data_IF_736841616657
#
_entry.id   IF_736841616657
#
_cell.length_a   1.000
_cell.length_b   1.000
_cell.length_c   1.000
_cell.angle_alpha   90.00
_cell.angle_beta   90.00
_cell.angle_gamma   90.00
#
_symmetry.space_group_name_H-M   'P 1'
#
loop_
_entity.id
_entity.type
_entity.pdbx_description
1 polymer ?
#
# COMPACT_ATOMS: atom_id res chain seq x y z
N UNK A 1 -28.01 -2.89 22.79
CA UNK A 1 -27.54 -3.22 21.58
C UNK A 1 -26.41 -2.25 21.40
N UNK A 2 -25.03 -2.85 20.50
CA UNK A 2 -24.25 -1.96 20.66
C UNK A 2 -24.07 -1.19 19.47
N UNK A 3 -24.14 0.00 19.44
CA UNK A 3 -23.92 1.17 18.20
C UNK A 3 -22.99 0.77 17.09
N UNK A 4 -23.67 0.02 16.40
CA UNK A 4 -22.71 -0.24 15.17
C UNK A 4 -22.31 0.49 14.57
N UNK A 5 -20.84 0.10 14.71
CA UNK A 5 -19.65 0.69 14.01
C UNK A 5 -19.56 0.78 12.92
N UNK A 6 -20.02 -0.01 11.63
CA UNK A 6 -20.14 -0.48 10.81
C UNK A 6 -19.84 0.91 10.16
N UNK A 7 -20.02 2.15 10.28
CA UNK A 7 -19.37 3.14 9.57
C UNK A 7 -18.16 3.77 9.82
N UNK A 8 -17.01 2.96 10.21
CA UNK A 8 -15.55 3.02 10.23
C UNK A 8 -14.69 1.62 9.44
N UNK A 9 -15.52 0.49 8.79
CA UNK A 9 -14.90 -0.57 7.65
C UNK A 9 -14.23 0.73 6.42
N UNK A 10 -14.53 1.45 6.29
CA UNK A 10 -13.85 2.22 4.86
C UNK A 10 -12.92 2.99 5.21
N UNK A 11 -11.59 1.96 5.45
CA UNK A 11 -10.61 3.27 6.21
C UNK A 11 -9.55 1.96 6.02
N UNK A 12 -9.20 1.19 5.51
CA UNK A 12 -7.67 0.38 5.05
C UNK A 12 -6.96 1.16 3.40
N UNK A 13 -7.40 1.65 2.46
CA UNK A 13 -6.93 2.56 1.70
C UNK A 13 -7.38 3.95 1.80
N UNK A 14 -6.74 5.17 0.70
CA UNK A 14 -6.51 6.32 0.78
C UNK A 14 -5.89 6.92 2.14
N UNK A 15 -5.26 8.12 1.47
CA UNK A 15 -4.16 8.71 2.46
C UNK A 15 -4.82 9.99 2.58
N UNK A 16 -4.99 10.27 3.61
CA UNK A 16 -5.72 11.83 4.45
C UNK A 16 -4.88 12.37 5.56
N UNK A 17 -4.19 13.16 5.70
CA UNK A 17 -3.85 14.21 6.61
C UNK A 17 -2.76 14.28 7.85
N UNK A 18 -3.07 12.96 8.99
CA UNK A 18 -2.85 12.21 9.44
C UNK A 18 -1.79 11.09 8.90
N UNK A 19 -0.55 10.51 9.46
CA UNK A 19 -0.36 9.00 8.93
C UNK A 19 -0.86 7.72 9.15
N UNK A 20 -0.82 6.92 9.36
CA UNK A 20 -1.38 5.24 9.37
C UNK A 20 -0.98 5.22 11.06
N UNK A 21 0.25 5.72 11.77
CA UNK A 21 0.67 5.64 13.08
C UNK A 21 -0.19 7.03 14.03
N UNK A 22 -0.59 7.72 13.64
CA UNK A 22 -1.18 9.03 13.85
C UNK A 22 -2.62 8.51 14.32
N UNK A 23 -3.25 8.31 13.16
CA UNK A 23 -4.52 7.53 12.93
C UNK A 23 -4.92 6.70 13.81
N UNK A 24 -3.78 6.03 14.31
CA UNK A 24 -4.07 4.75 15.27
C UNK A 24 -3.75 4.92 16.57
N UNK A 25 -3.19 6.16 16.78
CA UNK A 25 -2.90 6.44 18.47
C UNK A 25 -4.39 6.96 18.60
N UNK A 26 -4.94 8.01 17.57
CA UNK A 26 -6.48 8.51 17.83
C UNK A 26 -7.16 7.51 18.62
N UNK A 27 -7.47 6.13 17.22
CA UNK A 27 -8.41 5.49 17.40
C UNK A 27 -7.72 4.27 19.26
N UNK A 28 -6.55 4.46 19.44
CA UNK A 28 -6.25 3.82 20.55
C UNK A 28 -6.82 4.31 21.87
N UNK A 29 -6.58 5.91 21.45
CA UNK A 29 -6.92 6.73 22.53
C UNK A 29 -8.72 7.03 23.00
N UNK A 30 -9.13 6.93 21.97
CA UNK A 30 -10.94 6.32 21.83
C UNK A 30 -11.08 5.17 22.66
N UNK A 31 -11.01 4.05 22.21
CA UNK A 31 -10.79 2.67 22.93
C UNK A 31 -10.47 2.79 24.17
N UNK A 32 -9.69 3.62 24.76
CA UNK A 32 -9.01 3.63 26.26
C UNK A 32 -10.42 4.91 26.79
N UNK A 33 -10.89 5.36 26.30
CA UNK A 33 -11.66 6.37 26.38
C UNK A 33 -13.40 5.65 26.87
N UNK A 34 -13.31 4.90 26.22
CA UNK A 34 -14.27 4.62 26.57
C UNK A 34 -14.47 3.18 27.30
N UNK A 35 -13.52 2.52 27.56
CA UNK A 35 -13.14 1.33 28.46
C UNK A 35 -12.81 1.79 29.23
N UNK A 36 -12.43 2.92 30.12
CA UNK A 36 -12.13 3.58 31.05
C UNK A 36 -13.40 3.92 31.94
N UNK A 37 -13.93 4.93 31.02
CA UNK A 37 -14.70 6.15 31.51
C UNK A 37 -15.88 5.84 30.62
N UNK A 38 -16.58 5.32 30.04
CA UNK A 38 -17.75 5.22 29.31
C UNK A 38 -18.76 3.32 29.68
N UNK A 39 -18.07 2.31 29.92
CA UNK A 39 -17.96 1.19 30.81
C UNK A 39 -18.62 1.54 31.65
N UNK A 40 -20.24 0.93 31.36
CA UNK A 40 -21.23 0.69 32.58
C UNK A 40 -21.50 1.96 33.17
N UNK A 41 -21.28 3.29 31.98
CA UNK A 41 -21.79 4.31 32.59
C UNK A 41 -23.26 4.69 33.01
N UNK A 42 -23.90 4.73 34.14
CA UNK A 42 -25.15 5.37 34.70
C UNK A 42 -25.65 6.36 34.05
N UNK A 43 -24.88 7.29 33.98
CA UNK A 43 -25.46 8.77 33.96
C UNK A 43 -26.37 8.95 32.37
N UNK A 44 -25.91 7.94 31.49
CA UNK A 44 -26.61 8.00 30.32
C UNK A 44 -27.84 8.19 30.49
N UNK A 45 -29.41 9.27 30.42
CA UNK A 45 -30.96 8.12 30.33
C UNK A 45 -31.37 7.58 29.69
N UNK A 46 -32.06 6.30 30.18
CA UNK A 46 -32.63 5.55 30.00
C UNK A 46 -33.93 5.85 28.92
N UNK A 47 -33.38 6.30 27.66
CA UNK A 47 -34.98 6.22 26.84
C UNK A 47 -34.96 4.97 26.62
N UNK A 48 -36.57 4.92 26.10
CA UNK A 48 -37.32 3.92 25.48
C UNK A 48 -36.51 3.14 24.36
N UNK A 49 -36.87 1.81 23.96
CA UNK A 49 -35.96 0.81 23.27
C UNK A 49 -36.01 0.96 21.93
N UNK A 50 -36.67 1.93 20.85
CA UNK A 50 -37.39 2.09 19.83
C UNK A 50 -36.46 2.66 19.10
N UNK A 51 -35.28 3.52 19.26
CA UNK A 51 -34.50 4.77 18.86
C UNK A 51 -32.95 4.35 19.66
N UNK A 52 -31.79 3.61 18.72
CA UNK A 52 -30.28 3.49 19.10
C UNK A 52 -29.99 4.86 19.14
N UNK A 53 -29.78 5.56 18.41
CA UNK A 53 -28.99 6.96 17.94
C UNK A 53 -28.80 7.85 19.27
N UNK A 54 -30.02 7.88 19.82
CA UNK A 54 -29.97 9.05 21.05
C UNK A 54 -29.26 8.66 21.96
N UNK A 55 -28.68 7.79 22.76
CA UNK A 55 -27.43 7.45 23.33
C UNK A 55 -25.96 8.24 22.97
N UNK A 56 -25.99 8.02 21.88
CA UNK A 56 -24.60 8.86 21.77
C UNK A 56 -24.84 9.96 21.36
N UNK A 57 -25.84 10.43 20.82
CA UNK A 57 -25.97 11.79 20.37
C UNK A 57 -26.18 12.68 21.56
N UNK A 58 -26.83 12.60 22.86
CA UNK A 58 -27.34 12.93 23.91
C UNK A 58 -25.53 13.03 24.91
N UNK A 59 -24.89 11.99 24.54
CA UNK A 59 -23.26 12.17 25.11
C UNK A 59 -23.09 12.59 24.66
N UNK A 60 -22.45 13.28 23.35
CA UNK A 60 -21.77 13.77 22.20
C UNK A 60 -22.23 15.50 22.59
N UNK A 61 -23.56 15.31 22.74
CA UNK A 61 -23.72 17.12 23.54
C UNK A 61 -23.92 17.48 24.93
N UNK A 62 -23.94 16.68 25.67
CA UNK A 62 -24.15 16.85 27.24
C UNK A 62 -23.21 16.35 27.97
N UNK A 63 -22.32 15.56 27.82
CA UNK A 63 -21.21 14.65 28.45
C UNK A 63 -19.86 15.35 27.64
N UNK A 64 -18.83 16.24 28.78
CA UNK A 64 -17.76 16.49 28.75
C UNK A 64 -16.73 15.20 27.86
N UNK A 65 -16.97 14.15 28.39
CA UNK A 65 -16.35 12.52 28.11
C UNK A 65 -16.88 12.02 26.22
N UNK A 66 -18.12 12.32 25.93
CA UNK A 66 -18.82 12.31 25.22
C UNK A 66 -18.63 13.32 23.80
N UNK A 67 -18.33 14.63 24.25
CA UNK A 67 -17.72 15.72 23.47
C UNK A 67 -16.17 15.53 23.27
N UNK A 68 -15.22 14.97 23.56
CA UNK A 68 -14.13 14.66 23.61
C UNK A 68 -13.84 13.54 22.50
N UNK A 69 -14.94 12.70 22.97
CA UNK A 69 -14.60 11.18 22.07
C UNK A 69 -15.41 11.69 20.98
N UNK A 70 -16.46 12.80 20.62
CA UNK A 70 -16.38 13.32 19.37
C UNK A 70 -15.50 14.43 18.38
N UNK A 71 -14.88 15.22 19.10
CA UNK A 71 -13.65 15.58 18.78
C UNK A 71 -12.66 14.70 18.59
N UNK A 72 -12.58 13.84 18.83
CA UNK A 72 -11.25 12.93 18.35
C UNK A 72 -12.24 11.98 17.27
N UNK A 73 -13.02 11.66 17.11
CA UNK A 73 -13.61 11.13 15.91
C UNK A 73 -14.01 11.98 14.72
N UNK A 74 -13.88 13.10 14.55
CA UNK A 74 -14.36 14.10 13.83
C UNK A 74 -12.58 15.05 13.30
N UNK A 75 -11.66 14.35 14.06
CA UNK A 75 -9.95 14.36 13.57
C UNK A 75 -9.57 13.41 12.90
N UNK A 76 -10.55 12.28 13.09
CA UNK A 76 -10.13 10.99 11.94
C UNK A 76 -11.17 10.94 10.79
N UNK A 77 -11.66 12.63 10.45
CA UNK A 77 -12.58 12.76 9.31
C UNK A 77 -11.99 14.37 8.78
N UNK A 78 -11.77 15.10 9.40
CA UNK A 78 -10.85 16.43 8.84
C UNK A 78 -10.08 15.87 8.28
N UNK A 79 -10.65 16.49 6.72
CA UNK A 79 -10.01 16.72 5.54
C UNK A 79 -10.69 15.48 4.66
N UNK A 80 -12.17 15.20 4.53
CA UNK A 80 -12.69 14.53 3.73
C UNK A 80 -13.63 15.25 3.11
N UNK A 81 -13.84 15.47 2.22
CA UNK A 81 -14.91 16.05 1.04
C UNK A 81 -15.13 15.08 0.01
N UNK A 82 -16.47 14.86 -0.60
CA UNK A 82 -16.85 13.57 -1.23
C UNK A 82 -16.15 14.04 -2.57
N UNK A 83 -15.34 14.77 -3.15
CA UNK A 83 -15.03 15.55 -4.54
C UNK A 83 -13.31 15.25 -4.50
N UNK A 84 -12.83 15.40 -2.87
CA UNK A 84 -11.23 15.19 -2.68
C UNK A 84 -11.32 13.33 -3.18
N UNK A 85 -12.33 12.38 -2.63
CA UNK A 85 -12.05 11.49 -2.02
C UNK A 85 -11.77 10.94 -4.06
N UNK A 86 -12.80 11.40 -4.62
CA UNK A 86 -13.28 11.19 -6.07
C UNK A 86 -11.94 11.79 -6.81
N UNK A 87 -11.46 12.66 -6.67
CA UNK A 87 -10.34 13.63 -7.51
C UNK A 87 -9.26 12.30 -6.51
N UNK A 88 -8.54 12.22 -6.11
CA UNK A 88 -7.40 11.30 -5.44
C UNK A 88 -8.17 9.80 -6.17
N UNK A 89 -9.14 9.46 -5.83
CA UNK A 89 -9.30 8.21 -6.86
C UNK A 89 -8.62 8.21 -8.25
N UNK A 90 -8.81 8.81 -8.86
CA UNK A 90 -8.62 9.23 -10.08
C UNK A 90 -7.65 10.05 -10.59
N UNK A 91 -7.02 10.54 -9.46
CA UNK A 91 -5.57 10.28 -9.76
C UNK A 91 -4.34 9.10 -9.87
N UNK A 92 -5.02 8.08 -8.71
CA UNK A 92 -4.36 7.01 -8.55
C UNK A 92 -4.67 6.40 -9.88
N UNK A 93 -5.87 6.23 -10.17
CA UNK A 93 -6.26 5.40 -11.67
C UNK A 93 -5.18 5.83 -12.94
N UNK A 94 -5.38 7.31 -12.85
CA UNK A 94 -4.51 7.96 -14.08
C UNK A 94 -3.38 7.63 -13.98
N UNK A 95 -2.41 7.76 -12.71
CA UNK A 95 -0.55 7.60 -12.72
C UNK A 95 -0.68 5.90 -12.80
N UNK A 96 -1.79 5.25 -12.52
CA UNK A 96 -1.29 3.42 -12.73
C UNK A 96 -1.86 3.39 -14.10
N UNK A 97 -2.73 3.80 -15.00
CA UNK A 97 -3.10 4.21 -16.68
C UNK A 97 -1.99 4.34 -17.08
N UNK A 98 -1.31 5.61 -16.86
CA UNK A 98 0.17 6.11 -17.09
C UNK A 98 1.25 5.08 -17.42
N UNK A 99 1.97 4.87 -16.08
CA UNK A 99 2.31 3.30 -16.16
C UNK A 99 2.15 2.07 -16.91
N UNK A 100 0.89 1.74 -16.98
CA UNK A 100 0.29 0.55 -17.73
C UNK A 100 0.69 0.73 -19.38
N UNK A 101 0.59 2.27 -20.08
CA UNK A 101 0.27 2.45 -21.23
C UNK A 101 1.98 2.42 -21.66
N UNK A 102 2.80 3.14 -20.40
CA UNK A 102 4.34 2.91 -20.60
C UNK A 102 4.94 1.19 -20.60
N UNK A 103 4.39 0.09 -19.78
CA UNK A 103 4.91 -0.88 -20.56
C UNK A 103 4.64 -1.17 -21.35
N UNK A 104 5.63 -1.81 -22.20
CA UNK A 104 5.58 -2.33 -23.49
C UNK A 104 5.06 -3.82 -23.72
N UNK A 105 4.95 -4.85 -22.30
CA UNK A 105 5.21 -6.21 -22.21
C UNK A 105 3.49 -6.72 -22.57
N UNK A 106 2.32 -5.82 -22.86
CA UNK A 106 1.22 -6.33 -23.49
C UNK A 106 0.56 -5.47 -24.59
N UNK A 107 1.37 -4.27 -25.02
CA UNK A 107 0.93 -3.49 -25.99
C UNK A 107 -0.32 -2.93 -25.40
N UNK A 108 -0.64 -2.30 -23.98
CA UNK A 108 -1.80 -1.88 -23.83
C UNK A 108 -2.64 -0.60 -24.37
N UNK A 109 -3.70 -0.78 -24.59
CA UNK A 109 -4.50 0.31 -25.45
C UNK A 109 -4.96 1.03 -24.03
N UNK A 110 -5.31 2.37 -24.35
CA UNK A 110 -6.60 2.83 -23.94
C UNK A 110 -7.91 2.28 -23.14
N UNK A 111 -8.72 1.58 -24.04
CA UNK A 111 -9.74 0.48 -23.91
C UNK A 111 -9.20 -0.67 -23.40
N UNK A 112 -8.30 -0.86 -23.19
CA UNK A 112 -8.33 -2.16 -22.84
C UNK A 112 -7.65 -1.97 -20.93
N UNK A 113 -6.96 -0.90 -20.87
CA UNK A 113 -6.73 -0.19 -19.47
C UNK A 113 -7.84 0.04 -18.79
N UNK A 114 -9.10 0.87 -19.63
CA UNK A 114 -10.25 1.36 -19.06
C UNK A 114 -10.99 0.41 -18.46
N UNK A 115 -10.95 -1.24 -19.43
CA UNK A 115 -11.78 -2.39 -19.21
C UNK A 115 -11.19 -2.87 -17.55
N UNK A 116 -9.73 -2.76 -17.50
CA UNK A 116 -9.27 -3.41 -16.65
C UNK A 116 -9.49 -2.52 -15.10
N UNK A 117 -9.79 -1.13 -15.21
CA UNK A 117 -10.03 -0.26 -14.28
C UNK A 117 -11.96 -0.32 -13.96
N UNK A 118 -12.64 -1.44 -14.77
CA UNK A 118 -13.96 -1.02 -14.80
C UNK A 118 -15.04 0.63 -14.95
N UNK A 119 -13.87 0.78 -15.85
CA UNK A 119 -13.90 2.76 -16.85
C UNK A 119 -14.36 2.38 -17.99
N UNK A 120 -15.16 3.15 -18.50
CA UNK A 120 -15.29 3.69 -20.09
C UNK A 120 -13.69 4.46 -20.11
N UNK A 121 -13.28 4.28 -21.66
CA UNK A 121 -12.40 4.88 -22.78
C UNK A 121 -12.29 6.31 -22.47
N UNK A 122 -13.56 6.87 -22.87
CA UNK A 122 -13.63 8.31 -23.32
C UNK A 122 -13.51 8.70 -21.48
N UNK A 123 -13.80 8.24 -20.62
CA UNK A 123 -14.18 8.93 -19.01
C UNK A 123 -12.68 8.81 -18.53
N UNK A 124 -11.51 7.65 -19.13
CA UNK A 124 -10.08 7.79 -18.58
C UNK A 124 -9.63 8.59 -19.51
N UNK A 125 -9.49 8.41 -20.35
CA UNK A 125 -9.15 9.48 -21.07
C UNK A 125 -8.86 10.71 -21.29
N UNK A 126 -10.28 11.17 -20.63
CA UNK A 126 -10.90 13.10 -20.56
C UNK A 126 -9.84 13.12 -19.29
N UNK A 127 -9.95 12.52 -17.66
CA UNK A 127 -9.44 12.49 -16.96
C UNK A 127 -7.62 12.26 -16.47
N UNK A 128 -7.33 11.72 -17.69
CA UNK A 128 -5.84 11.64 -17.46
C UNK A 128 -5.43 12.86 -18.67
N UNK A 129 -5.94 13.32 -19.90
CA UNK A 129 -6.00 14.43 -20.92
C UNK A 129 -5.80 16.01 -19.82
N UNK A 130 -6.90 15.89 -19.22
CA UNK A 130 -7.31 17.10 -17.70
C UNK A 130 -5.72 17.00 -17.19
N UNK A 131 -5.09 16.06 -16.68
CA UNK A 131 -4.08 16.06 -15.61
C UNK A 131 -2.71 16.34 -16.12
N UNK A 132 -2.69 15.88 -17.67
CA UNK A 132 -1.54 16.68 -18.72
C UNK A 132 -1.62 18.07 -19.14
N UNK A 133 -2.61 18.24 -19.35
CA UNK A 133 -2.84 19.68 -19.17
C UNK A 133 -2.64 20.68 -18.51
N UNK A 134 -2.67 19.87 -16.88
CA UNK A 134 -3.04 20.92 -15.71
C UNK A 134 -1.12 20.70 -15.32
N UNK A 135 -0.52 19.68 -15.65
CA UNK A 135 1.16 19.41 -15.82
C UNK A 135 1.79 19.95 -16.30
N UNK A 136 1.37 20.83 -17.45
CA UNK A 136 1.94 21.78 -18.36
C UNK A 136 2.27 21.08 -19.58
N UNK A 137 2.64 19.88 -19.55
CA UNK A 137 3.14 18.98 -20.52
C UNK A 137 2.74 18.87 -22.03
N UNK A 138 3.40 20.20 -22.87
CA UNK A 138 3.07 20.64 -24.16
C UNK A 138 3.75 19.34 -24.97
N UNK A 139 2.97 18.52 -25.46
CA UNK A 139 3.86 17.41 -26.39
C UNK A 139 3.84 18.08 -28.05
N UNK A 140 5.07 19.56 -27.78
CA UNK A 140 5.00 19.49 -29.46
C UNK A 140 5.72 18.31 -30.25
N UNK A 141 5.00 17.93 -31.27
CA UNK A 141 6.31 17.08 -32.60
C UNK A 141 7.28 17.77 -32.59
N UNK A 142 8.87 16.63 -32.49
CA UNK A 142 9.90 16.91 -32.75
C UNK A 142 10.12 15.72 -34.34
N UNK A 143 10.52 16.65 -34.83
CA UNK A 143 10.84 15.89 -35.79
C UNK A 143 12.37 17.15 -36.81
N UNK A 144 13.57 16.50 -37.39
CA UNK A 144 14.33 16.90 -38.09
C UNK A 144 15.37 17.61 -37.15
N UNK A 145 16.60 17.69 -37.05
CA UNK A 145 17.62 17.46 -38.60
C UNK A 145 18.99 16.79 -38.28
N UNK A 146 19.65 16.45 -39.36
CA UNK A 146 20.78 16.35 -39.80
C UNK A 146 21.62 15.39 -39.15
N UNK A 147 23.02 15.08 -39.96
CA UNK A 147 24.43 14.21 -39.50
C UNK A 147 25.31 15.16 -39.98
N UNK A 148 26.31 14.71 -39.71
CA UNK A 148 27.78 15.09 -40.50
C UNK A 148 28.73 13.86 -40.96
N UNK A 149 29.41 14.08 -41.91
CA UNK A 149 30.26 13.03 -42.70
C UNK A 149 31.67 12.71 -41.97
N UNK A 150 32.73 11.93 -42.52
CA UNK A 150 34.04 10.94 -42.34
C UNK A 150 35.03 12.69 -42.61
N UNK A 151 36.20 12.44 -42.24
CA UNK A 151 37.61 12.30 -42.75
C UNK A 151 38.76 12.17 -42.15
N UNK A 152 40.02 11.10 -42.76
CA UNK A 152 40.89 10.76 -42.17
C UNK A 152 42.28 11.53 -43.22
N UNK A 153 43.47 11.41 -43.14
CA UNK A 153 44.65 10.79 -42.62
C UNK A 153 45.93 10.71 -42.20
N UNK A 154 46.55 9.56 -41.50
CA UNK A 154 48.40 9.39 -41.72
C UNK A 154 49.27 11.06 -41.57
N UNK A 155 50.34 10.27 -41.55
CA UNK A 155 51.24 9.18 -41.48
C UNK A 155 52.35 8.98 -40.71
N UNK A 156 53.44 8.09 -40.29
CA UNK A 156 54.78 8.20 -39.72
C UNK A 156 55.99 8.82 -40.36
N UNK A 157 56.94 8.68 -39.41
CA UNK A 157 58.33 8.60 -39.80
C UNK A 157 59.51 7.20 -39.76
N UNK A 158 60.41 6.99 -39.69
CA UNK A 158 61.18 6.23 -39.93
C UNK A 158 62.60 6.00 -39.36
N UNK A 159 62.75 5.16 -38.34
CA UNK A 159 64.85 4.85 -38.22
C UNK A 159 65.89 5.35 -38.91
N UNK A 160 66.86 5.33 -37.81
CA UNK A 160 68.22 5.70 -38.34
C UNK A 160 68.98 4.45 -37.74
N UNK A 161 70.23 3.80 -38.23
CA UNK A 161 71.43 3.04 -37.61
C UNK A 161 72.55 3.61 -38.41
N UNK A 162 73.42 3.41 -37.34
CA UNK A 162 74.98 3.59 -37.80
C UNK A 162 75.79 3.71 -36.30
N UNK A 163 77.15 3.38 -36.53
CA UNK A 163 78.53 2.71 -37.33
C UNK A 163 79.53 1.93 -36.72
N UNK A 164 80.74 0.90 -37.31
CA UNK A 164 81.52 0.81 -36.62
C UNK A 164 82.60 1.24 -36.92
N UNK A 165 84.14 1.05 -36.15
CA UNK A 165 85.19 1.06 -36.38
C UNK A 165 86.43 0.60 -35.30
N UNK A 166 87.69 0.21 -35.64
CA UNK A 166 88.22 -1.03 -35.07
C UNK A 166 89.52 -0.25 -34.07
N UNK A 167 90.44 -1.39 -33.09
CA UNK A 167 91.36 -0.81 -32.74
C UNK A 167 92.46 -1.51 -34.16
N UNK A 168 94.04 -0.96 -33.68
CA UNK A 168 94.70 -1.68 -32.13
C UNK A 168 96.02 -1.11 -31.70
N UNK A 169 96.32 -1.37 -30.91
CA UNK A 169 97.57 -1.72 -30.78
C UNK A 169 98.46 -2.18 -29.33
N UNK A 170 99.32 -3.15 -29.65
CA UNK A 170 99.18 -4.22 -28.43
C UNK A 170 100.67 -3.45 -27.95
N UNK A 171 101.17 -4.14 -26.79
CA UNK A 171 101.56 -3.91 -25.54
C UNK A 171 101.53 -2.76 -24.20
N UNK A 172 100.53 -2.30 -24.46
CA UNK A 172 99.37 -1.45 -23.36
C UNK A 172 98.71 -2.54 -23.08
N UNK A 173 97.92 -3.67 -23.32
CA UNK A 173 97.40 -4.48 -23.33
C UNK A 173 97.08 -5.14 -22.47
N UNK A 174 97.97 -6.20 -21.83
CA UNK A 174 98.46 -6.76 -20.30
C UNK A 174 97.77 -5.90 -19.37
N UNK A 175 98.32 -4.82 -18.95
CA UNK A 175 97.70 -4.10 -18.07
C UNK A 175 96.68 -3.61 -17.93
N UNK A 176 96.14 -3.06 -19.60
CA UNK A 176 94.80 -2.17 -19.55
C UNK A 176 93.87 -3.77 -19.17
N UNK A 177 93.87 -4.86 -20.16
CA UNK A 177 93.38 -6.05 -19.72
C UNK A 177 93.03 -6.45 -18.48
N UNK A 178 93.94 -6.35 -17.46
CA UNK A 178 94.11 -6.52 -16.04
C UNK A 178 92.89 -5.46 -15.42
N UNK A 179 93.35 -4.25 -15.81
CA UNK A 179 92.63 -2.76 -15.62
C UNK A 179 90.93 -2.69 -15.74
N UNK A 180 90.68 -3.90 -17.00
CA UNK A 180 89.43 -4.11 -18.05
C UNK A 180 88.91 -5.18 -17.10
N UNK A 181 89.62 -5.97 -16.91
CA UNK A 181 88.85 -7.08 -15.70
C UNK A 181 88.28 -7.09 -14.79
N UNK A 182 89.05 -5.95 -13.50
CA UNK A 182 88.49 -5.48 -12.81
C UNK A 182 87.22 -4.66 -12.56
N UNK A 183 87.62 -3.95 -13.48
CA UNK A 183 86.57 -2.99 -13.80
C UNK A 183 85.55 -3.78 -14.39
N UNK A 184 85.29 -4.52 -15.51
CA UNK A 184 84.02 -5.20 -15.60
C UNK A 184 83.76 -6.40 -14.41
N UNK A 185 84.54 -6.92 -13.42
CA UNK A 185 84.19 -7.67 -12.29
C UNK A 185 83.48 -6.97 -11.00
N UNK A 186 84.09 -5.53 -10.74
CA UNK A 186 83.37 -4.36 -10.43
C UNK A 186 82.20 -4.64 -10.48
N UNK A 187 82.24 -3.84 -11.94
CA UNK A 187 80.69 -3.75 -12.79
C UNK A 187 79.72 -4.95 -12.67
N UNK A 188 80.17 -6.09 -12.70
CA UNK A 188 79.33 -7.58 -12.80
C UNK A 188 78.69 -7.78 -10.97
N UNK A 189 79.79 -7.38 -10.19
CA UNK A 189 79.14 -7.33 -8.72
C UNK A 189 78.78 -6.47 -8.19
N UNK A 190 78.51 -5.35 -8.64
CA UNK A 190 77.43 -4.31 -8.66
C UNK A 190 75.93 -4.58 -9.19
N UNK A 191 76.39 -4.87 -10.15
CA UNK A 191 74.39 -5.32 -10.90
C UNK A 191 74.33 -6.84 -10.17
N UNK A 192 75.11 -7.93 -10.04
CA UNK A 192 74.52 -8.94 -9.26
C UNK A 192 74.27 -8.50 -7.72
N UNK A 193 74.46 -7.66 -6.93
CA UNK A 193 74.13 -6.78 -5.98
C UNK A 193 72.57 -5.95 -6.13
N UNK A 194 72.61 -5.54 -6.81
CA UNK A 194 71.43 -5.12 -7.38
C UNK A 194 69.99 -6.09 -7.67
N UNK A 195 70.42 -6.77 -8.40
CA UNK A 195 69.61 -7.86 -8.45
C UNK A 195 69.38 -8.76 -7.10
N UNK A 196 70.09 -9.08 -6.54
CA UNK A 196 69.95 -9.73 -5.50
C UNK A 196 68.87 -8.23 -4.45
N UNK A 197 69.21 -7.55 -4.19
CA UNK A 197 68.23 -6.60 -3.79
C UNK A 197 66.97 -6.49 -3.94
N UNK A 198 66.92 -6.52 -5.55
CA UNK A 198 65.38 -6.47 -6.46
C UNK A 198 64.70 -8.00 -6.26
N UNK A 199 65.51 -8.81 -5.85
CA UNK A 199 64.39 -10.71 -5.66
C UNK A 199 64.58 -10.27 -3.92
N UNK A 200 65.07 -10.43 -2.96
CA UNK A 200 64.75 -9.82 -1.99
C UNK A 200 63.78 -8.86 -1.53
N UNK A 201 63.39 -8.03 -2.51
CA UNK A 201 61.99 -7.09 -2.36
C UNK A 201 60.71 -7.52 -2.71
N UNK A 202 61.28 -8.11 -3.80
CA UNK A 202 60.01 -9.17 -4.81
C UNK A 202 59.59 -10.83 -3.78
N UNK A 203 60.52 -11.08 -2.77
CA UNK A 203 60.05 -12.01 -2.38
C UNK A 203 59.54 -11.87 -1.03
N UNK A 204 59.42 -9.56 -0.27
CA UNK A 204 58.78 -9.88 0.74
C UNK A 204 57.32 -9.32 0.11
N UNK A 205 57.11 -8.61 -1.01
CA UNK A 205 55.90 -8.47 -1.77
C UNK A 205 55.24 -9.56 -2.07
N UNK A 206 55.95 -10.36 -2.25
CA UNK A 206 55.09 -11.85 -2.88
C UNK A 206 54.02 -12.66 -1.06
N UNK A 207 55.26 -12.23 -0.49
CA UNK A 207 54.31 -12.96 1.08
C UNK A 207 53.52 -12.25 1.13
N UNK A 208 53.99 -10.30 1.15
CA UNK A 208 52.50 -9.52 1.88
C UNK A 208 51.36 -10.01 0.60
N UNK A 209 51.35 -10.32 -0.84
CA UNK A 209 50.20 -10.73 -1.52
C UNK A 209 49.70 -12.11 -0.97
N UNK A 210 50.52 -13.24 -0.85
CA UNK A 210 49.76 -14.53 -0.17
C UNK A 210 48.96 -14.29 0.76
N UNK A 211 49.28 -13.46 1.70
CA UNK A 211 49.19 -13.08 3.01
C UNK A 211 47.05 -12.44 3.16
N UNK A 212 47.39 -11.52 1.96
CA UNK A 212 46.14 -10.84 1.32
C UNK A 212 45.53 -11.95 0.32
N UNK A 213 45.55 -12.97 -0.22
CA UNK A 213 45.58 -13.85 -0.76
C UNK A 213 44.03 -15.12 -0.01
N UNK A 214 44.69 -15.50 1.39
CA UNK A 214 44.07 -15.90 2.22
C UNK A 214 42.83 -14.76 3.64
N UNK A 215 43.71 -14.07 3.26
CA UNK A 215 42.42 -13.51 3.73
C UNK A 215 41.35 -12.90 3.07
N UNK A 216 41.37 -12.75 1.87
CA UNK A 216 40.03 -12.61 0.67
C UNK A 216 39.68 -14.31 0.29
N UNK A 217 40.22 -15.26 0.29
CA UNK A 217 39.29 -16.58 0.77
C UNK A 217 38.57 -16.53 1.71
N UNK A 218 39.43 -16.36 2.89
CA UNK A 218 38.45 -16.26 4.38
C UNK A 218 36.86 -15.18 4.25
N UNK A 219 36.96 -13.79 3.53
CA UNK A 219 35.85 -13.35 3.26
C UNK A 219 35.24 -14.24 2.48
N UNK A 220 35.50 -14.60 1.07
CA UNK A 220 34.63 -15.54 0.38
C UNK A 220 33.83 -16.59 1.10
N UNK A 221 34.62 -17.09 1.64
CA UNK A 221 33.70 -18.16 2.45
C UNK A 221 32.54 -17.58 3.11
N UNK A 222 33.31 -16.82 4.64
CA UNK A 222 31.85 -16.15 5.11
C UNK A 222 30.85 -15.40 4.27
N UNK A 223 31.01 -14.53 2.92
CA UNK A 223 30.14 -14.06 2.50
C UNK A 223 28.78 -15.27 1.69
N UNK A 224 29.70 -16.47 1.75
CA UNK A 224 28.55 -17.73 0.71
C UNK A 224 27.82 -18.04 2.08
N UNK A 225 28.42 -18.18 2.84
CA UNK A 225 27.70 -18.68 4.47
C UNK A 225 26.65 -17.31 4.63
N UNK A 226 27.04 -15.85 4.98
CA UNK A 226 26.05 -15.20 4.95
C UNK A 226 24.47 -15.50 3.85
N UNK A 227 25.39 -15.45 2.73
CA UNK A 227 24.26 -15.25 1.81
C UNK A 227 23.36 -16.73 1.53
N UNK A 228 24.22 -17.59 2.32
CA UNK A 228 22.70 -18.89 2.20
C UNK A 228 21.93 -18.49 3.35
N UNK A 229 22.46 -18.24 4.67
CA UNK A 229 21.63 -17.47 5.90
C UNK A 229 20.75 -16.21 5.39
N UNK A 230 20.98 -15.81 4.48
CA UNK A 230 20.21 -14.38 4.12
C UNK A 230 19.12 -15.11 3.12
N UNK A 231 19.41 -16.08 2.42
CA UNK A 231 18.06 -16.87 1.63
C UNK A 231 17.28 -17.45 2.08
N UNK A 232 18.31 -18.06 2.96
CA UNK A 232 17.04 -19.40 3.72
C UNK A 232 16.28 -18.39 4.92
N UNK A 233 16.62 -16.93 5.44
CA UNK A 233 15.55 -16.17 6.05
C UNK A 233 14.40 -15.79 5.51
N UNK A 234 14.79 -15.02 3.48
CA UNK A 234 13.95 -14.70 2.92
C UNK A 234 13.07 -15.45 2.83
N UNK A 235 13.23 -16.69 2.49
CA UNK A 235 12.30 -17.84 1.98
C UNK A 235 11.21 -18.40 3.84
N UNK A 236 11.64 -18.40 4.87
CA UNK A 236 11.24 -18.30 5.71
C UNK A 236 9.73 -17.27 6.07
N UNK A 237 10.33 -15.65 5.73
CA UNK A 237 9.85 -14.67 5.92
C UNK A 237 9.05 -14.63 4.75
N UNK A 238 9.11 -15.39 3.44
CA UNK A 238 8.29 -15.74 2.07
C UNK A 238 6.73 -16.23 2.36
N UNK A 239 7.56 -17.70 3.18
CA UNK A 239 6.07 -18.38 3.57
C UNK A 239 5.40 -17.72 4.26
N UNK A 240 5.64 -16.88 5.76
CA UNK A 240 5.16 -16.68 6.78
C UNK A 240 4.21 -15.64 6.01
N UNK A 241 4.83 -14.69 5.52
CA UNK A 241 3.80 -13.80 4.41
C UNK A 241 3.03 -14.03 3.90
N UNK A 242 2.95 -15.36 3.05
CA UNK A 242 2.08 -15.70 1.99
C UNK A 242 0.85 -16.59 3.51
N UNK A 243 1.10 -17.19 4.30
CA UNK A 243 0.50 -17.43 5.61
C UNK A 243 -0.33 -16.79 5.84
N UNK A 244 0.29 -15.37 6.13
CA UNK A 244 -0.58 -14.09 6.80
C UNK A 244 -1.65 -14.05 5.64
N UNK A 245 -1.31 -13.89 4.17
CA UNK A 245 -1.81 -13.37 3.30
C UNK A 245 -3.23 -14.04 2.90
N UNK A 246 -3.22 -15.62 3.19
CA UNK A 246 -4.64 -16.12 2.67
C UNK A 246 -5.10 -16.43 4.48
N UNK A 247 -4.47 -16.28 5.08
CA UNK A 247 -5.58 -15.86 6.45
C UNK A 247 -6.61 -14.45 6.44
N UNK A 248 -5.91 -13.43 5.57
CA UNK A 248 -6.40 -12.47 5.60
C UNK A 248 -8.05 -12.25 4.52
N UNK A 249 -7.38 -12.84 3.36
CA UNK A 249 -8.64 -13.66 2.68
C UNK A 249 -9.46 -14.64 3.25
N UNK A 250 -9.09 -15.57 3.62
CA UNK A 250 -10.23 -16.46 4.67
C UNK A 250 -11.34 -15.52 5.47
N UNK A 251 -10.86 -14.76 6.07
CA UNK A 251 -11.41 -13.59 6.60
C UNK A 251 -12.57 -12.59 6.48
N UNK A 252 -11.94 -12.26 4.98
CA UNK A 252 -12.40 -11.07 4.56
C UNK A 252 -13.70 -12.05 3.14
N UNK A 253 -13.24 -13.35 2.91
CA UNK A 253 -14.38 -14.42 2.91
C UNK A 253 -15.51 -14.67 4.13
N UNK A 254 -15.04 -14.83 5.00
CA UNK A 254 -15.80 -14.74 6.06
C UNK A 254 -16.73 -13.95 6.63
N UNK A 255 -15.72 -12.77 6.32
CA UNK A 255 -17.12 -11.47 6.60
C UNK A 255 -18.20 -10.78 5.46
N UNK A 256 -17.55 -11.51 4.52
CA UNK A 256 -18.53 -11.33 3.09
C UNK A 256 -20.02 -11.88 3.03
N UNK A 257 -20.02 -13.36 3.78
CA UNK A 257 -20.81 -14.02 3.95
C UNK A 257 -21.59 -13.64 5.36
N UNK A 258 -20.80 -13.08 6.23
CA UNK A 258 -21.77 -12.71 7.75
C UNK A 258 -22.50 -11.39 6.79
N UNK A 259 -21.66 -10.46 5.86
CA UNK A 259 -22.42 -9.27 5.15
C UNK A 259 -24.27 -9.91 4.70
N UNK A 260 -23.60 -10.86 3.74
CA UNK A 260 -24.45 -11.44 2.80
C UNK A 260 -25.81 -12.11 3.79
N UNK A 261 -25.32 -12.60 4.75
CA UNK A 261 -26.82 -13.21 5.78
C UNK A 261 -27.21 -12.13 6.60
N UNK A 262 -26.39 -11.14 6.92
CA UNK A 262 -26.97 -9.82 7.60
C UNK A 262 -28.17 -8.90 6.60
N UNK A 263 -27.55 -8.96 5.12
CA UNK A 263 -28.62 -8.13 4.56
C UNK A 263 -30.23 -8.73 3.83
N UNK A 264 -30.03 -10.39 4.13
CA UNK A 264 -31.18 -11.37 4.12
C UNK A 264 -32.00 -11.17 5.18
N UNK A 265 -31.29 -10.90 6.51
CA UNK A 265 -32.01 -11.32 7.67
C UNK A 265 -32.91 -9.95 7.78
N UNK A 266 -32.01 -8.75 7.33
CA UNK A 266 -32.44 -7.48 7.31
C UNK A 266 -33.57 -7.10 6.63
N UNK A 267 -33.60 -7.55 5.25
CA UNK A 267 -35.01 -7.70 4.12
C UNK A 267 -35.74 -8.36 4.56
N UNK A 268 -35.98 -9.51 5.23
CA UNK A 268 -36.52 -10.32 5.84
C UNK A 268 -37.54 -9.98 6.90
N UNK A 269 -37.02 -8.72 7.96
CA UNK A 269 -37.40 -8.02 8.69
C UNK A 269 -38.05 -6.73 8.54
N UNK A 270 -37.60 -7.01 7.40
CA UNK A 270 -38.60 -5.37 6.86
C UNK A 270 -40.09 -5.99 5.93
N UNK A 271 -39.93 -7.27 5.40
CA UNK A 271 -40.64 -7.80 4.77
C UNK A 271 -42.40 -8.02 6.09
N UNK A 272 -41.65 -8.87 7.23
CA UNK A 272 -42.16 -9.18 7.95
C UNK A 272 -42.67 -8.23 8.87
N UNK A 273 -42.61 -7.49 9.20
CA UNK A 273 -42.53 -5.53 9.35
C UNK A 273 -43.60 -4.88 8.79
N UNK A 274 -43.86 -4.78 7.53
CA UNK A 274 -44.71 -4.48 6.69
C UNK A 274 -46.00 -5.84 6.94
N UNK A 275 -45.84 -7.25 7.01
CA UNK A 275 -46.76 -7.65 7.32
C UNK A 275 -47.64 -7.63 8.51
N UNK A 276 -46.78 -7.18 9.80
CA UNK A 276 -47.66 -7.34 10.83
C UNK A 276 -48.41 -5.86 10.91
N UNK A 277 -47.58 -4.96 10.22
CA UNK A 277 -48.35 -3.59 10.19
C UNK A 277 -49.88 -3.59 9.29
N UNK A 278 -49.56 -4.47 8.34
CA UNK A 278 -51.20 -4.96 7.03
C UNK A 278 -52.21 -5.90 7.93
N UNK A 279 -51.74 -7.05 8.53
CA UNK A 279 -52.22 -7.38 9.79
C UNK A 279 -52.61 -6.40 10.86
N UNK A 280 -52.42 -5.35 11.60
CA UNK A 280 -52.77 -4.68 12.38
C UNK A 280 -54.29 -3.67 12.46
N UNK A 281 -53.59 -3.57 10.85
CA UNK A 281 -54.52 -2.59 10.28
C UNK A 281 -56.43 -3.06 10.19
N UNK A 282 -55.95 -4.43 9.36
CA UNK A 282 -56.87 -5.54 9.56
C UNK A 282 -57.99 -5.49 10.72
N UNK A 283 -56.85 -5.94 11.92
CA UNK A 283 -57.52 -6.38 12.95
C UNK A 283 -58.26 -5.00 13.39
N UNK A 284 -57.41 -4.02 13.61
CA UNK A 284 -58.60 -2.75 13.70
C UNK A 284 -59.64 -2.39 13.09
N UNK A 285 -59.70 -2.87 11.68
CA UNK A 285 -61.11 -2.29 11.19
C UNK A 285 -61.93 -3.67 11.35
N UNK A 286 -61.42 -4.79 11.72
CA UNK A 286 -62.72 -5.70 12.17
C UNK A 286 -62.89 -5.85 13.52
N UNK A 287 -62.45 -4.80 14.75
CA UNK A 287 -62.77 -4.47 16.00
C UNK A 287 -63.52 -3.68 15.81
N UNK A 288 -63.55 -2.55 14.68
CA UNK A 288 -64.72 -1.48 14.82
C UNK A 288 -65.92 -1.52 14.11
N UNK A 289 -65.69 -2.59 13.32
CA UNK A 289 -66.95 -3.12 12.94
C UNK A 289 -67.86 -4.55 13.87
N UNK A 290 -66.57 -5.26 14.74
CA UNK A 290 -67.53 -6.06 15.52
C UNK A 290 -68.43 -5.07 16.70
N UNK A 291 -67.74 -3.92 16.94
CA UNK A 291 -67.92 -2.82 17.87
C UNK A 291 -69.20 -2.32 17.55
N UNK A 292 -69.77 -1.85 16.30
CA UNK A 292 -71.14 -1.35 15.55
C UNK A 292 -71.69 -2.64 15.46
N UNK A 293 -71.83 -3.44 15.27
CA UNK A 293 -72.47 -5.02 15.35
C UNK A 293 -73.16 -5.21 16.62
N UNK A 294 -72.33 -4.85 17.87
CA UNK A 294 -73.05 -5.16 19.38
C UNK A 294 -73.76 -3.61 19.30
N UNK A 295 -73.01 -2.72 19.19
CA UNK A 295 -74.09 -1.49 19.09
C UNK A 295 -75.30 -1.85 18.24
N UNK A 296 -75.43 -2.14 17.32
CA UNK A 296 -76.42 -2.16 16.96
C UNK A 296 -77.78 -3.20 17.88
N UNK A 297 -76.90 -4.46 17.83
CA UNK A 297 -77.83 -5.53 18.75
C UNK A 297 -78.53 -4.95 19.91
N UNK A 298 -77.77 -4.23 20.89
CA UNK A 298 -78.02 -3.31 21.77
C UNK A 298 -79.48 -2.70 21.25
N UNK A 299 -79.34 -1.53 20.51
CA UNK A 299 -80.54 -1.27 19.91
C UNK A 299 -81.68 -1.88 19.97
N UNK A 300 -81.53 -2.76 18.33
CA UNK A 300 -82.28 -3.75 18.80
C UNK A 300 -82.91 -4.89 20.16
N UNK A 301 -82.16 -4.83 20.49
CA UNK A 301 -82.68 -5.83 21.82
C UNK A 301 -83.74 -4.35 22.85
N UNK A 302 -83.26 -2.95 22.85
CA UNK A 302 -83.61 -1.53 23.60
C UNK A 302 -84.96 -1.76 22.91
N UNK A 303 -85.32 -1.23 21.66
CA UNK A 303 -86.38 -1.31 20.98
C UNK A 303 -87.20 -2.62 20.82
N UNK A 304 -87.15 -4.08 20.92
CA UNK A 304 -88.16 -4.82 21.39
C UNK A 304 -88.36 -5.13 22.11
N UNK A 305 -87.51 -4.78 24.06
CA UNK A 305 -87.43 -4.55 25.49
C UNK A 305 -89.00 -3.33 24.93
N UNK A 306 -88.70 -2.25 24.51
CA UNK A 306 -89.62 -1.05 24.38
C UNK A 306 -91.19 -1.13 24.03
N UNK A 307 -90.88 -2.09 22.66
CA UNK A 307 -92.52 -2.77 22.06
C UNK A 307 -92.72 -3.80 23.39
N UNK A 308 -92.26 -4.56 23.52
CA UNK A 308 -92.66 -5.90 24.72
C UNK A 308 -93.36 -5.13 25.43
N UNK A 309 -93.41 -4.09 25.96
CA UNK A 309 -93.76 -3.20 27.26
C UNK A 309 -95.41 -2.25 26.63
N UNK A 310 -94.76 -2.13 25.25
CA UNK A 310 -96.12 -1.58 25.13
C UNK A 310 -97.11 -2.22 24.56
N UNK A 311 -96.83 -3.33 24.20
CA UNK A 311 -97.91 -4.35 23.57
C UNK A 311 -98.61 -5.25 25.25
N UNK A 312 -97.93 -5.20 26.44
CA UNK A 312 -98.14 -5.70 27.50
C UNK A 312 -99.16 -4.42 28.43
N UNK A 313 -99.30 -2.97 28.05
CA UNK A 313 -100.06 -1.66 28.64
C UNK A 313 -101.38 -1.69 27.78
N UNK A 314 -101.21 -2.45 26.19
CA UNK A 314 -102.61 -2.73 25.94
C UNK A 314 -103.54 -3.38 26.00
N UNK A 315 -102.90 -4.60 26.30
CA UNK A 315 -103.75 -5.76 26.47
C UNK A 315 -104.18 -6.19 27.98
#
# INVERSE_FOLDING_TARGET
MAISLYYLSFNLIWGDGLNKTEKRKVRLRILNIQDDQCKGCTKVPKYNETSTNHKTSWCAENCEIGKKLKSLGESLLEGRTEHMAEQRNWDQICATAEKLRASDEKKWTWGNIAAEFGVTEGNLYYHVSKRREANGTSNKRVGATMKPHNTKPSPQPQNVQNTKSETPKLNSVVAKHIEKTETLDTFWKGRLNTVLDEKDVLQKELNEVSKLYEDLKGIKEKLAQDLFAETKLRLETEDALKLSQEQLQARDEDYNTLLNEFNAITEKNHELGHDLQKMHINVRAAEETAAKEREHRIELQGRSQALGIALKAVL
#
